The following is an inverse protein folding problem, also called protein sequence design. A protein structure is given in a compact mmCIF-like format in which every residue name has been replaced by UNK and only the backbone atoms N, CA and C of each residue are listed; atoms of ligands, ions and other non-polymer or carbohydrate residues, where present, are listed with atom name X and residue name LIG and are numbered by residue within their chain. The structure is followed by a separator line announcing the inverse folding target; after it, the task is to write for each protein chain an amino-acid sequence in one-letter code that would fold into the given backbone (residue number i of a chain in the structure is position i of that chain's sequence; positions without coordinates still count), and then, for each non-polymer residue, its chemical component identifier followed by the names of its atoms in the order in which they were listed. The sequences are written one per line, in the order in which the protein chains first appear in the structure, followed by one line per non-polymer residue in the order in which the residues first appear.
data_IF_794080235474
#
_entry.id   IF_794080235474
#
_cell.length_a   1.000
_cell.length_b   1.000
_cell.length_c   1.000
_cell.angle_alpha   90.00
_cell.angle_beta   90.00
_cell.angle_gamma   90.00
#
_symmetry.space_group_name_H-M   'P 1'
#
loop_
_entity.id
_entity.type
_entity.pdbx_description
1 polymer ?
#
# COMPACT_ATOMS: atom_id res chain seq x y z
N UNK A 1 -35.64 15.64 12.00
CA UNK A 1 -35.72 14.95 10.63
C UNK A 1 -34.58 14.26 10.33
N UNK A 2 -34.84 12.58 10.26
CA UNK A 2 -33.81 11.87 10.13
C UNK A 2 -33.76 12.13 9.04
N UNK A 3 -31.86 11.28 8.22
CA UNK A 3 -31.59 11.30 7.37
C UNK A 3 -32.03 10.54 6.49
N UNK A 4 -32.67 11.02 5.01
CA UNK A 4 -33.03 9.73 4.21
C UNK A 4 -31.77 9.06 3.81
N UNK A 5 -30.69 7.62 4.05
CA UNK A 5 -30.54 6.83 4.01
C UNK A 5 -31.04 6.70 2.32
N UNK A 6 -30.30 7.22 1.45
CA UNK A 6 -30.58 6.48 -0.13
C UNK A 6 -29.61 5.42 -0.31
N UNK A 7 -30.13 4.26 -0.03
CA UNK A 7 -29.29 2.90 -0.26
C UNK A 7 -29.24 3.37 -1.69
N UNK A 8 -28.09 2.90 -2.60
CA UNK A 8 -28.06 2.91 -3.88
C UNK A 8 -28.41 1.33 -4.28
N UNK A 9 -28.87 0.98 -5.52
CA UNK A 9 -29.54 -0.34 -5.73
C UNK A 9 -28.47 -1.39 -5.90
N UNK A 10 -28.48 -2.30 -5.63
CA UNK A 10 -27.48 -3.53 -5.12
C UNK A 10 -26.81 -4.04 -6.31
N UNK A 11 -27.55 -3.48 -7.73
CA UNK A 11 -26.43 -4.21 -8.81
C UNK A 11 -25.74 -2.96 -9.09
N UNK A 12 -25.85 -1.54 -8.66
CA UNK A 12 -24.95 -0.07 -8.53
C UNK A 12 -23.90 -0.25 -7.57
N UNK A 13 -24.42 -1.17 -6.56
CA UNK A 13 -23.07 -1.40 -5.16
C UNK A 13 -22.21 -2.40 -5.57
N UNK A 14 -22.80 -3.60 -6.79
CA UNK A 14 -22.25 -4.74 -6.90
C UNK A 14 -21.33 -4.50 -8.16
N UNK A 15 -21.82 -3.49 -9.13
CA UNK A 15 -21.34 -3.03 -10.41
C UNK A 15 -19.93 -2.18 -9.80
N UNK A 16 -20.05 -1.03 -8.90
CA UNK A 16 -19.12 -0.54 -7.98
C UNK A 16 -17.65 -1.55 -7.77
N UNK A 17 -18.34 -2.42 -6.51
CA UNK A 17 -17.23 -3.40 -5.93
C UNK A 17 -16.25 -3.87 -6.94
N UNK A 18 -16.99 -4.38 -8.21
CA UNK A 18 -16.44 -5.21 -9.48
C UNK A 18 -15.42 -4.74 -9.85
N UNK A 19 -15.67 -3.58 -10.20
CA UNK A 19 -14.72 -2.01 -10.79
C UNK A 19 -13.55 -2.12 -9.55
N UNK A 20 -14.38 -1.86 -8.46
CA UNK A 20 -12.71 -1.53 -7.44
C UNK A 20 -12.07 -2.23 -7.43
N UNK A 21 -12.66 -3.81 -7.23
CA UNK A 21 -12.03 -5.15 -7.31
C UNK A 21 -10.64 -5.03 -8.62
N UNK A 22 -11.12 -5.01 -9.63
CA UNK A 22 -10.66 -5.10 -10.74
C UNK A 22 -9.42 -4.18 -10.65
N UNK A 23 -9.40 -2.88 -10.33
CA UNK A 23 -8.72 -1.63 -9.94
C UNK A 23 -7.25 -1.61 -9.40
N UNK A 24 -7.94 -2.64 -7.80
CA UNK A 24 -7.28 -3.38 -7.33
C UNK A 24 -6.17 -4.20 -7.69
N UNK A 25 -6.82 -5.22 -8.27
CA UNK A 25 -5.89 -6.54 -9.10
C UNK A 25 -4.99 -5.70 -9.58
N UNK A 26 -5.21 -4.70 -10.52
CA UNK A 26 -4.20 -4.20 -11.55
C UNK A 26 -2.67 -3.37 -10.43
N UNK A 27 -3.40 -2.77 -10.14
CA UNK A 27 -2.66 -1.83 -8.91
C UNK A 27 -1.80 -3.04 -8.11
N UNK A 28 -1.95 -3.88 -7.89
CA UNK A 28 -1.24 -5.14 -6.98
C UNK A 28 -0.17 -5.85 -8.10
N UNK A 29 -0.58 -5.94 -9.40
CA UNK A 29 0.49 -6.63 -10.35
C UNK A 29 0.97 -5.79 -10.96
N UNK A 30 0.87 -4.14 -10.88
CA UNK A 30 1.61 -3.42 -11.47
C UNK A 30 3.02 -3.14 -10.53
N UNK A 31 2.77 -2.82 -9.35
CA UNK A 31 3.45 -3.17 -8.00
C UNK A 31 4.42 -3.93 -8.03
N UNK A 32 3.94 -5.18 -8.35
CA UNK A 32 4.66 -6.53 -7.75
C UNK A 32 5.76 -6.01 -9.47
N UNK A 33 5.41 -6.29 -10.70
CA UNK A 33 6.08 -6.23 -11.51
C UNK A 33 6.98 -4.67 -11.83
N UNK A 34 6.67 -3.77 -10.78
CA UNK A 34 7.94 -2.81 -10.46
C UNK A 34 8.89 -2.76 -9.36
N UNK A 35 8.07 -4.16 -8.54
CA UNK A 35 9.03 -4.05 -7.30
C UNK A 35 10.49 -5.17 -7.55
N UNK A 36 9.73 -6.35 -8.50
CA UNK A 36 10.49 -7.39 -8.74
C UNK A 36 11.40 -7.24 -10.11
N UNK A 37 11.09 -5.65 -10.47
CA UNK A 37 12.21 -5.73 -11.76
C UNK A 37 13.80 -5.60 -11.43
N UNK A 38 14.51 -5.65 -12.24
CA UNK A 38 15.85 -6.12 -12.37
C UNK A 38 16.79 -4.77 -11.43
N UNK A 39 16.20 -3.69 -11.70
CA UNK A 39 16.68 -2.28 -11.31
C UNK A 39 16.18 -1.98 -9.72
N UNK A 40 14.92 -2.15 -9.41
CA UNK A 40 14.63 -2.69 -8.05
C UNK A 40 15.07 -3.92 -7.35
N UNK A 41 14.92 -4.80 -8.42
CA UNK A 41 16.06 -5.30 -7.29
C UNK A 41 17.67 -5.30 -6.40
N UNK A 42 18.40 -4.77 -7.52
CA UNK A 42 19.91 -4.69 -7.75
C UNK A 42 19.79 -3.31 -6.42
N UNK A 43 18.53 -2.29 -6.51
CA UNK A 43 19.04 -1.57 -5.36
C UNK A 43 18.46 -2.06 -3.99
N UNK A 44 17.32 -3.16 -3.76
CA UNK A 44 17.01 -3.57 -2.64
C UNK A 44 18.29 -4.35 -2.28
N UNK A 45 18.76 -5.12 -3.35
CA UNK A 45 20.32 -6.02 -2.84
C UNK A 45 21.20 -4.85 -1.97
N UNK A 46 21.22 -3.74 -2.97
CA UNK A 46 22.04 -2.75 -2.25
C UNK A 46 22.23 -2.37 -0.80
N UNK A 47 21.01 -1.76 -0.97
CA UNK A 47 20.17 -1.58 0.41
C UNK A 47 20.36 -2.47 2.03
N UNK A 48 19.83 -3.89 1.47
CA UNK A 48 20.25 -4.78 2.42
C UNK A 48 21.65 -5.28 2.11
N UNK A 49 22.60 -4.83 1.64
CA UNK A 49 24.21 -5.55 1.48
C UNK A 49 24.64 -4.18 2.42
N UNK A 50 24.13 -3.13 2.33
CA UNK A 50 24.73 -1.85 3.02
C UNK A 50 24.53 -1.88 4.50
N UNK A 51 23.13 -2.56 4.96
CA UNK A 51 22.62 -2.24 6.05
C UNK A 51 23.65 -3.87 6.75
N UNK A 52 23.84 -4.70 5.94
CA UNK A 52 24.36 -5.60 6.58
C UNK A 52 25.70 -5.27 6.85
N UNK A 53 26.75 -4.42 6.25
CA UNK A 53 28.20 -3.74 5.97
C UNK A 53 28.39 -2.85 7.50
N UNK A 54 26.90 -1.91 6.98
CA UNK A 54 27.40 -0.79 7.85
C UNK A 54 26.03 -0.47 8.99
N UNK A 55 25.82 -1.20 10.01
CA UNK A 55 24.38 -0.92 10.72
C UNK A 55 24.70 0.08 11.65
N UNK A 56 24.51 1.10 11.01
CA UNK A 56 24.58 2.65 11.27
C UNK A 56 23.83 3.19 12.84
N UNK A 57 23.82 2.12 13.26
CA UNK A 57 22.42 2.54 14.49
C UNK A 57 21.30 2.24 14.42
N UNK A 58 21.05 2.58 12.89
CA UNK A 58 19.41 2.34 12.04
C UNK A 58 18.50 1.40 13.20
N UNK A 59 18.04 1.97 14.16
CA UNK A 59 16.77 1.17 14.90
C UNK A 59 15.66 0.80 14.07
N UNK A 60 15.02 -0.83 13.58
CA UNK A 60 14.26 -1.06 12.88
C UNK A 60 12.84 0.17 13.56
N UNK A 61 12.40 0.57 13.00
CA UNK A 61 10.92 1.24 12.96
C UNK A 61 9.97 0.46 13.10
N UNK A 62 9.47 0.75 14.63
CA UNK A 62 8.36 0.16 15.29
C UNK A 62 7.12 0.75 15.40
N UNK A 63 6.24 0.40 14.54
CA UNK A 63 4.72 1.01 14.38
C UNK A 63 4.11 1.94 15.99
N UNK A 64 4.85 1.57 16.87
CA UNK A 64 4.64 2.24 18.28
C UNK A 64 4.95 3.36 18.35
N UNK A 65 6.26 3.48 17.72
CA UNK A 65 7.27 4.83 17.97
C UNK A 65 7.15 6.27 16.66
N UNK A 66 5.96 5.83 15.78
CA UNK A 66 5.34 6.57 15.90
C UNK A 66 3.78 5.89 14.85
N UNK A 67 2.53 6.11 16.24
CA UNK A 67 1.46 5.91 16.05
C UNK A 67 0.52 6.58 14.99
N UNK A 68 1.21 7.49 14.51
CA UNK A 68 0.23 8.25 13.55
C UNK A 68 0.40 8.17 12.17
N UNK A 69 1.34 7.31 11.59
CA UNK A 69 2.13 7.15 10.03
C UNK A 69 0.79 6.79 9.50
N UNK A 70 -0.40 6.18 9.78
CA UNK A 70 -1.75 5.77 8.85
C UNK A 70 -2.74 7.25 8.80
N UNK A 71 -2.18 8.16 9.69
CA UNK A 71 -3.06 9.28 9.41
C UNK A 71 -2.74 10.24 8.32
N UNK A 72 -3.42 10.14 7.12
CA UNK A 72 -3.02 11.17 6.41
C UNK A 72 -3.98 11.93 6.59
N UNK A 73 -2.94 13.34 7.19
CA UNK A 73 -3.29 14.78 7.19
C UNK A 73 -3.88 15.30 5.61
N UNK A 74 -4.83 15.43 5.56
CA UNK A 74 -6.01 16.10 4.15
C UNK A 74 -5.14 16.05 2.97
#
# INVERSE_FOLDING_TARGET
MEPLTIHSPPEVTFSALQETTKSAYSEIKEYKQAATNEEATKIFEHAKQSQKNNPKGIKPWRARDDPDWLTTNG
#
